data_IF_934526349512
#
_entry.id   IF_934526349512
#
_cell.length_a   1.000
_cell.length_b   1.000
_cell.length_c   1.000
_cell.angle_alpha   90.00
_cell.angle_beta   90.00
_cell.angle_gamma   90.00
#
_symmetry.space_group_name_H-M   'P 1'
#
loop_
_entity.id
_entity.type
_entity.pdbx_description
1 polymer ?
#
# COMPACT_ATOMS: atom_id res chain seq x y z
N UNK A 1 -10.14 1.40 -8.61
CA UNK A 1 -8.68 1.16 -7.85
C UNK A 1 -7.29 0.69 -8.97
N UNK A 2 -7.59 1.36 -9.83
CA UNK A 2 -6.37 0.60 -10.81
C UNK A 2 -5.21 2.07 -10.46
N UNK A 3 -5.37 3.27 -10.09
CA UNK A 3 -4.60 3.61 -9.91
C UNK A 3 -3.51 3.71 -8.26
N UNK A 4 -4.45 2.81 -7.46
CA UNK A 4 -3.73 2.48 -6.22
C UNK A 4 -2.59 1.16 -6.60
N UNK A 5 -3.12 -0.30 -7.12
CA UNK A 5 -2.56 -1.18 -8.27
C UNK A 5 -1.15 -0.67 -8.51
N UNK A 6 -1.42 0.79 -9.87
CA UNK A 6 -0.43 0.53 -10.24
C UNK A 6 0.99 1.15 -9.61
N UNK A 7 0.63 1.92 -8.64
CA UNK A 7 1.56 2.46 -7.30
C UNK A 7 1.61 1.11 -6.79
N UNK A 8 1.32 0.34 -6.25
CA UNK A 8 2.20 -0.82 -5.70
C UNK A 8 3.29 -1.71 -6.90
N UNK A 9 2.47 -1.51 -8.18
CA UNK A 9 3.40 -2.07 -9.02
C UNK A 9 4.44 -1.47 -9.08
N UNK A 10 4.71 -0.10 -8.90
CA UNK A 10 6.03 0.77 -9.29
C UNK A 10 6.60 0.40 -8.02
N UNK A 11 5.84 0.14 -6.99
CA UNK A 11 6.80 0.30 -5.73
C UNK A 11 7.44 -0.99 -5.61
N UNK A 12 7.06 -2.00 -6.33
CA UNK A 12 7.40 -3.45 -6.20
C UNK A 12 6.68 -4.09 -4.89
N UNK A 13 5.65 -3.37 -4.68
CA UNK A 13 5.10 -3.72 -3.31
C UNK A 13 4.56 -4.72 -3.26
N UNK A 14 4.63 -6.19 -2.31
CA UNK A 14 3.17 -7.02 -2.48
C UNK A 14 2.04 -7.29 -1.61
N UNK A 15 0.97 -7.44 -2.15
CA UNK A 15 -0.15 -6.93 -1.34
C UNK A 15 -0.62 -8.86 -0.79
N UNK A 16 -0.36 -7.93 0.62
CA UNK A 16 -0.59 -9.51 1.58
C UNK A 16 -2.14 -9.72 2.06
N UNK A 17 -2.99 -9.06 2.00
CA UNK A 17 -4.01 -8.58 2.39
C UNK A 17 -4.93 -7.77 2.19
N UNK A 18 -6.02 -7.81 1.88
CA UNK A 18 -7.56 -6.56 1.04
C UNK A 18 -8.64 -7.09 1.92
N UNK A 19 -9.23 -5.80 2.88
CA UNK A 19 -10.11 -5.73 3.65
C UNK A 19 -10.99 -4.64 2.95
N UNK A 20 -11.91 -5.04 2.40
CA UNK A 20 -12.92 -3.50 1.72
C UNK A 20 -14.63 -3.68 2.32
N UNK A 21 -14.44 -4.60 2.78
CA UNK A 21 -16.20 -4.86 3.44
C UNK A 21 -16.36 -3.94 4.57
N UNK A 22 -16.02 -3.43 5.71
CA UNK A 22 -16.06 -2.64 6.37
C UNK A 22 -15.13 -1.79 6.84
N UNK A 23 -14.25 -1.76 6.26
CA UNK A 23 -12.85 -0.57 6.33
C UNK A 23 -12.32 -1.08 5.26
N UNK A 24 -11.74 0.05 4.59
CA UNK A 24 -11.05 -0.30 3.09
C UNK A 24 -9.54 -0.41 3.81
N UNK A 25 -9.35 -1.21 4.04
CA UNK A 25 -7.73 -1.81 4.43
C UNK A 25 -7.00 -2.58 4.03
N UNK A 26 -5.90 -2.03 3.26
CA UNK A 26 -5.25 -2.68 2.12
C UNK A 26 -3.75 -2.87 2.80
N UNK A 27 -3.26 -3.82 3.37
CA UNK A 27 -2.21 -4.42 3.68
C UNK A 27 -0.69 -4.98 2.79
N UNK A 28 0.00 -4.17 3.04
CA UNK A 28 1.20 -4.22 1.80
C UNK A 28 2.74 -4.48 2.52
N UNK A 29 3.71 -5.42 1.39
CA UNK A 29 4.70 -5.55 2.31
C UNK A 29 5.78 -5.42 1.22
N UNK A 30 7.05 -4.32 0.97
CA UNK A 30 7.75 -4.04 0.29
C UNK A 30 9.22 -3.53 1.16
N UNK A 31 10.25 -3.44 0.53
CA UNK A 31 11.07 -2.90 1.04
C UNK A 31 11.35 -1.86 1.84
N UNK A 32 11.99 -1.23 3.04
CA UNK A 32 12.19 -0.51 3.90
C UNK A 32 12.43 0.93 2.98
N UNK A 33 13.13 0.32 1.84
CA UNK A 33 13.48 1.93 1.35
C UNK A 33 12.40 2.44 0.60
N UNK A 34 11.56 1.49 0.29
CA UNK A 34 10.45 2.06 -0.42
C UNK A 34 9.10 2.08 0.27
N UNK A 35 9.24 2.27 1.88
CA UNK A 35 8.10 2.50 2.55
C UNK A 35 7.80 4.28 2.38
N UNK A 36 8.56 5.25 2.72
CA UNK A 36 8.50 6.43 2.86
C UNK A 36 7.62 7.00 1.60
N UNK A 37 8.06 6.38 0.57
CA UNK A 37 7.52 6.67 -1.40
C UNK A 37 6.12 6.16 -1.49
N UNK A 38 6.08 5.51 -0.83
CA UNK A 38 4.71 4.24 -0.39
C UNK A 38 3.54 5.42 0.18
N UNK A 39 3.83 5.69 1.37
CA UNK A 39 3.50 6.85 2.25
C UNK A 39 3.26 8.14 1.32
N UNK A 40 3.95 8.95 1.02
CA UNK A 40 4.22 10.09 0.05
C UNK A 40 2.79 9.97 -1.07
N UNK A 41 2.90 8.48 -1.40
CA UNK A 41 2.05 8.44 -2.85
C UNK A 41 0.67 8.05 -2.39
N UNK A 42 0.63 6.96 -1.20
CA UNK A 42 -0.60 6.62 -0.91
C UNK A 42 -1.46 7.18 0.45
N UNK A 43 -0.41 7.56 1.44
CA UNK A 43 -0.78 7.80 2.29
C UNK A 43 -1.66 9.05 2.58
N UNK A 44 -2.23 9.69 1.85
CA UNK A 44 -3.34 10.72 2.09
C UNK A 44 -4.40 10.95 1.34
N UNK A 45 -4.36 9.83 0.34
CA UNK A 45 -5.25 10.04 -1.31
C UNK A 45 -6.19 9.75 -1.04
N UNK A 46 -6.62 8.38 -0.82
CA UNK A 46 -8.37 7.67 -0.73
C UNK A 46 -9.11 7.29 0.05
N UNK A 47 -8.70 7.67 1.42
CA UNK A 47 -8.80 7.59 2.69
C UNK A 47 -9.55 6.31 2.65
N UNK A 48 -7.99 5.54 2.18
CA UNK A 48 -7.74 3.91 2.54
C UNK A 48 -6.71 3.65 4.01
N UNK A 49 -6.60 3.10 4.46
CA UNK A 49 -6.18 2.63 5.48
C UNK A 49 -4.96 2.05 5.19
N UNK A 50 -3.62 2.20 5.00
CA UNK A 50 -2.38 1.53 4.50
C UNK A 50 -1.42 0.92 5.04
N UNK A 51 -1.86 -0.08 5.27
CA UNK A 51 -1.13 -1.16 6.16
C UNK A 51 0.44 -1.75 5.61
N UNK A 52 1.56 -1.25 6.22
CA UNK A 52 2.81 -1.97 5.56
C UNK A 52 3.38 -2.44 6.20
N UNK A 53 4.44 -3.37 5.88
CA UNK A 53 5.60 -3.82 6.42
C UNK A 53 6.92 -3.91 5.54
N UNK A 54 8.06 -4.20 6.61
CA UNK A 54 9.38 -4.45 5.46
C UNK A 54 9.68 -5.93 4.83
N UNK A 55 10.02 -5.85 3.85
CA UNK A 55 10.83 -7.20 3.67
C UNK A 55 11.72 -7.34 3.97
N UNK A 56 12.84 -6.08 4.78
CA UNK A 56 14.16 -6.85 4.90
C UNK A 56 13.66 -7.26 6.07
#
# INVERSE_FOLDING_TARGET
MGLVMRHVKELEAEVKAQDFRESCILRLQLRQAKIPELEQRLGAVYGLTIKHSSKD
#
